data_IF_516449629104
#
_entry.id   IF_516449629104
#
_cell.length_a   1.000
_cell.length_b   1.000
_cell.length_c   1.000
_cell.angle_alpha   90.00
_cell.angle_beta   90.00
_cell.angle_gamma   90.00
#
_symmetry.space_group_name_H-M   'P 1'
#
loop_
_entity.id
_entity.type
_entity.pdbx_description
1 polymer ?
#
# COMPACT_ATOMS: atom_id res chain seq x y z
N UNK A 1 -7.91 -29.84 -14.53
CA UNK A 1 -6.85 -30.56 -14.12
C UNK A 1 -6.54 -29.58 -12.91
N UNK A 2 -6.81 -30.52 -11.97
CA UNK A 2 -6.44 -30.28 -10.25
C UNK A 2 -5.31 -30.46 -9.73
N UNK A 3 -4.45 -29.84 -9.45
CA UNK A 3 -2.71 -30.21 -9.51
C UNK A 3 -2.85 -30.17 -8.02
N UNK A 4 -3.27 -29.65 -6.98
CA UNK A 4 -3.47 -30.00 -5.72
C UNK A 4 -4.56 -29.71 -5.04
N UNK A 5 -5.62 -31.06 -5.47
CA UNK A 5 -6.93 -30.96 -5.04
C UNK A 5 -6.84 -30.40 -3.49
N UNK A 6 -6.24 -30.89 -2.12
CA UNK A 6 -6.28 -30.29 -1.01
C UNK A 6 -5.85 -29.58 -0.18
N UNK A 7 -4.98 -29.19 -1.24
CA UNK A 7 -4.30 -27.52 -0.82
C UNK A 7 -5.03 -26.39 -0.88
N UNK A 8 -6.19 -26.51 -2.30
CA UNK A 8 -6.45 -25.82 -1.90
C UNK A 8 -8.49 -25.43 -2.39
N UNK A 9 -8.96 -24.66 -2.33
CA UNK A 9 -10.59 -24.46 -2.14
C UNK A 9 -11.30 -23.56 -2.57
N UNK A 10 -12.56 -23.61 -3.51
CA UNK A 10 -12.65 -22.10 -3.96
C UNK A 10 -13.53 -21.60 -3.03
N UNK A 11 -13.05 -20.05 -3.22
CA UNK A 11 -13.76 -19.00 -2.03
C UNK A 11 -15.01 -19.28 -1.91
N UNK A 12 -15.11 -18.83 -0.45
CA UNK A 12 -17.27 -18.82 -0.67
C UNK A 12 -17.74 -17.76 -1.27
N UNK A 13 -18.48 -17.35 -2.05
CA UNK A 13 -19.53 -16.55 -2.49
C UNK A 13 -18.56 -16.26 -3.78
N UNK A 14 -16.85 -16.63 -4.25
CA UNK A 14 -16.53 -16.01 -5.26
C UNK A 14 -15.56 -17.21 -6.23
N UNK A 15 -16.15 -17.52 -7.30
CA UNK A 15 -15.47 -18.99 -8.01
C UNK A 15 -14.19 -18.60 -8.48
N UNK A 16 -14.16 -17.26 -8.86
CA UNK A 16 -12.86 -16.28 -9.56
C UNK A 16 -11.09 -16.91 -9.01
N UNK A 17 -11.96 -17.07 -7.32
CA UNK A 17 -10.70 -17.15 -6.37
C UNK A 17 -10.59 -18.08 -5.50
N UNK A 18 -9.20 -19.19 -5.48
CA UNK A 18 -9.08 -20.17 -4.87
C UNK A 18 -8.75 -19.65 -3.90
N UNK A 19 -8.96 -20.04 -2.24
CA UNK A 19 -8.52 -20.11 -1.06
C UNK A 19 -7.67 -20.88 -0.77
N UNK A 20 -5.82 -21.09 0.01
CA UNK A 20 -5.38 -22.14 0.58
C UNK A 20 -6.42 -22.65 1.31
N UNK A 21 -6.38 -24.05 1.79
CA UNK A 21 -7.20 -24.44 2.85
C UNK A 21 -6.21 -25.49 3.58
N UNK A 22 -5.40 -26.13 3.11
CA UNK A 22 -4.15 -27.15 3.86
C UNK A 22 -3.31 -27.09 2.95
N UNK A 23 -2.19 -26.56 3.00
CA UNK A 23 -0.83 -26.58 2.36
C UNK A 23 0.22 -27.80 3.06
N UNK A 24 -0.48 -28.33 3.88
CA UNK A 24 0.43 -29.30 4.60
C UNK A 24 0.25 -30.68 3.80
N UNK A 25 -1.02 -30.59 3.83
CA UNK A 25 -1.77 -31.89 3.58
C UNK A 25 -1.11 -32.41 2.12
N UNK A 26 -0.28 -31.48 0.83
CA UNK A 26 0.19 -32.28 -0.41
C UNK A 26 1.60 -31.87 -0.13
N UNK A 27 2.23 -32.56 -1.54
CA UNK A 27 3.52 -32.85 -1.49
C UNK A 27 4.25 -31.63 -1.80
N UNK A 28 5.58 -30.91 -1.27
CA UNK A 28 5.90 -29.36 -1.91
C UNK A 28 6.10 -29.48 -3.66
N UNK A 29 6.50 -30.38 -4.32
CA UNK A 29 6.65 -29.96 -5.58
C UNK A 29 4.72 -30.17 -6.10
N UNK A 30 3.96 -30.62 -5.73
CA UNK A 30 2.56 -30.23 -5.79
C UNK A 30 2.39 -28.71 -5.88
N UNK A 31 2.69 -28.11 -4.76
CA UNK A 31 2.52 -27.20 -5.08
C UNK A 31 3.10 -25.98 -5.88
N UNK A 32 4.21 -26.42 -6.33
CA UNK A 32 5.19 -25.63 -6.79
C UNK A 32 5.04 -25.75 -8.67
N UNK A 33 4.20 -26.62 -8.67
CA UNK A 33 3.55 -27.24 -10.03
C UNK A 33 2.12 -26.59 -10.01
N UNK A 34 1.49 -26.02 -9.07
CA UNK A 34 0.21 -25.45 -8.56
C UNK A 34 0.71 -24.11 -9.13
N UNK A 35 1.55 -23.61 -8.26
CA UNK A 35 1.99 -21.92 -8.51
C UNK A 35 2.38 -22.04 -10.01
N UNK A 36 3.33 -22.66 -10.63
CA UNK A 36 3.87 -22.81 -12.13
C UNK A 36 2.72 -22.35 -13.16
N UNK A 37 1.64 -23.51 -13.29
CA UNK A 37 0.44 -23.65 -13.72
C UNK A 37 -0.53 -22.22 -13.49
N UNK A 38 -0.64 -21.60 -12.59
CA UNK A 38 -1.46 -20.58 -12.01
C UNK A 38 -1.66 -19.17 -13.14
N UNK A 39 -2.27 -19.19 -14.02
CA UNK A 39 -2.13 -18.19 -15.21
C UNK A 39 -2.09 -16.74 -14.64
N UNK A 40 -2.31 -16.59 -13.33
CA UNK A 40 -2.51 -15.18 -12.85
C UNK A 40 -1.15 -14.99 -11.85
N UNK A 41 -0.51 -15.87 -11.81
CA UNK A 41 0.71 -15.59 -10.67
C UNK A 41 0.35 -15.74 -9.26
N UNK A 42 -0.78 -15.84 -9.24
CA UNK A 42 -1.18 -15.02 -8.09
C UNK A 42 -0.91 -16.59 -7.05
N UNK A 43 -0.62 -17.84 -6.89
CA UNK A 43 0.48 -18.77 -6.42
C UNK A 43 1.75 -18.30 -6.09
N UNK A 44 1.91 -18.20 -4.97
CA UNK A 44 3.82 -17.93 -4.44
C UNK A 44 4.05 -18.96 -3.33
N UNK A 45 4.70 -20.11 -3.78
CA UNK A 45 4.99 -21.16 -3.12
C UNK A 45 6.80 -20.05 -1.79
N UNK A 46 6.36 -20.24 -1.13
CA UNK A 46 7.43 -19.91 -0.25
C UNK A 46 8.53 -21.30 0.37
N UNK A 47 9.07 -21.87 0.18
CA UNK A 47 9.95 -22.60 1.07
C UNK A 47 9.86 -22.00 2.63
N UNK A 48 9.12 -22.41 3.47
CA UNK A 48 9.26 -22.22 4.99
C UNK A 48 10.28 -23.95 5.26
N UNK A 49 11.68 -23.40 5.05
CA UNK A 49 12.81 -23.92 5.65
C UNK A 49 12.25 -23.56 7.13
N UNK A 50 12.48 -24.75 8.05
CA UNK A 50 12.52 -24.89 9.34
C UNK A 50 14.02 -24.28 9.90
N UNK A 51 13.83 -22.94 9.57
CA UNK A 51 15.38 -22.68 10.04
C UNK A 51 15.96 -22.96 11.51
N UNK A 52 16.73 -23.94 11.21
CA UNK A 52 16.96 -24.03 12.56
C UNK A 52 17.24 -22.90 13.47
N UNK A 53 18.02 -23.10 14.64
CA UNK A 53 17.99 -21.47 15.48
C UNK A 53 19.66 -20.95 14.85
N UNK A 54 20.44 -21.41 14.36
CA UNK A 54 21.24 -20.67 13.54
C UNK A 54 21.62 -20.14 12.28
N UNK A 55 20.59 -20.36 11.64
CA UNK A 55 20.14 -19.90 10.41
C UNK A 55 19.07 -18.92 10.53
N UNK A 56 18.53 -18.48 11.79
CA UNK A 56 18.30 -17.19 11.74
C UNK A 56 19.51 -16.75 12.33
N UNK A 57 20.16 -16.29 12.47
CA UNK A 57 21.47 -15.64 12.99
C UNK A 57 21.79 -14.48 11.81
N UNK A 58 20.87 -13.80 11.45
CA UNK A 58 21.35 -12.51 9.81
C UNK A 58 19.69 -12.00 9.75
N UNK A 59 18.61 -12.65 10.40
CA UNK A 59 17.34 -12.25 9.71
C UNK A 59 17.17 -11.56 11.30
N UNK A 60 16.30 -10.36 10.98
CA UNK A 60 16.42 -8.73 12.09
C UNK A 60 15.05 -10.00 12.81
N UNK A 61 14.99 -10.35 13.80
CA UNK A 61 13.80 -11.22 14.63
C UNK A 61 12.28 -9.69 14.53
N UNK A 62 11.12 -10.30 14.40
CA UNK A 62 9.94 -9.61 14.45
C UNK A 62 10.02 -8.63 15.23
N UNK A 63 9.69 -7.39 14.86
CA UNK A 63 9.72 -6.14 16.34
C UNK A 63 8.16 -5.88 15.99
N UNK A 64 7.30 -5.27 17.10
CA UNK A 64 6.32 -4.32 17.16
C UNK A 64 6.85 -3.35 17.08
N UNK A 65 6.44 -2.29 16.23
CA UNK A 65 7.00 -0.72 16.47
C UNK A 65 5.81 0.31 15.95
N UNK A 66 5.69 1.17 16.30
CA UNK A 66 4.67 2.08 15.90
C UNK A 66 5.59 2.84 14.77
N UNK A 67 4.66 3.22 13.65
CA UNK A 67 4.98 4.19 12.68
C UNK A 67 3.68 4.88 11.87
N UNK A 68 3.82 5.60 11.03
CA UNK A 68 3.08 6.29 10.24
C UNK A 68 3.41 5.86 8.84
N UNK A 69 1.89 5.17 8.05
CA UNK A 69 2.60 4.45 6.95
C UNK A 69 1.47 5.78 5.97
N UNK A 70 2.43 5.50 4.60
CA UNK A 70 1.44 6.75 3.63
C UNK A 70 1.46 5.65 2.65
N UNK A 71 -0.12 5.11 1.83
CA UNK A 71 -0.65 4.94 1.04
C UNK A 71 -0.63 6.02 -0.23
N UNK A 72 -0.12 5.98 -1.52
CA UNK A 72 -0.59 7.02 -2.62
C UNK A 72 -0.69 5.97 -3.88
N UNK A 73 -1.50 6.49 -4.59
CA UNK A 73 -1.94 5.57 -5.86
C UNK A 73 -2.18 6.70 -7.13
N UNK A 74 -2.34 6.81 -8.29
CA UNK A 74 -2.91 7.35 -9.42
C UNK A 74 -4.00 7.02 -9.69
N UNK A 75 -5.05 8.28 -9.56
CA UNK A 75 -6.35 8.03 -9.48
C UNK A 75 -6.74 7.69 -11.17
N UNK A 76 -7.37 6.50 -11.34
CA UNK A 76 -7.89 6.09 -12.57
C UNK A 76 -6.53 6.07 -13.64
N UNK A 77 -5.41 5.02 -13.58
CA UNK A 77 -4.46 5.10 -13.88
C UNK A 77 -4.22 4.13 -15.53
N UNK A 78 -5.38 3.43 -15.55
CA UNK A 78 -6.03 2.10 -16.34
C UNK A 78 -6.22 3.24 -17.66
N UNK A 79 -7.21 4.56 -17.24
CA UNK A 79 -8.08 4.86 -18.17
C UNK A 79 -6.54 5.86 -18.93
N UNK A 80 -5.73 6.54 -18.10
CA UNK A 80 -4.37 7.38 -18.44
C UNK A 80 -3.92 6.28 -19.41
N UNK A 81 -3.33 5.41 -19.14
CA UNK A 81 -2.60 4.34 -20.21
C UNK A 81 -3.63 3.94 -21.51
N UNK A 82 -4.69 4.32 -21.41
CA UNK A 82 -5.58 4.18 -22.66
C UNK A 82 -5.38 5.18 -23.18
N UNK A 83 -5.46 6.26 -22.65
CA UNK A 83 -5.07 7.97 -23.48
C UNK A 83 -4.42 8.56 -24.14
N UNK A 84 -3.48 7.64 -23.22
CA UNK A 84 -1.69 8.51 -23.78
C UNK A 84 -1.27 7.36 -24.54
N UNK A 85 -1.28 5.93 -24.31
CA UNK A 85 -0.54 5.15 -24.57
C UNK A 85 0.90 4.70 -23.74
N UNK A 86 1.30 3.30 -24.23
CA UNK A 86 2.31 2.94 -23.55
C UNK A 86 3.89 4.16 -23.44
N UNK A 87 3.99 4.08 -24.01
CA UNK A 87 5.18 5.08 -24.29
C UNK A 87 5.35 6.32 -23.49
N UNK A 88 3.98 7.08 -23.41
CA UNK A 88 4.12 8.26 -22.88
C UNK A 88 3.90 8.46 -21.43
N UNK A 89 2.76 7.20 -21.47
CA UNK A 89 2.85 6.64 -19.83
C UNK A 89 3.63 5.91 -19.22
N UNK A 90 4.86 6.01 -19.49
CA UNK A 90 5.93 4.80 -19.29
C UNK A 90 6.95 6.89 -18.43
N UNK A 91 6.66 7.65 -19.42
CA UNK A 91 7.16 8.80 -19.41
C UNK A 91 6.70 9.65 -17.99
N UNK A 92 5.26 9.66 -17.95
CA UNK A 92 4.62 9.94 -16.92
C UNK A 92 4.94 9.55 -15.59
N UNK A 93 5.02 8.18 -15.67
CA UNK A 93 5.41 6.90 -14.66
C UNK A 93 6.59 7.74 -14.01
N UNK A 94 7.62 7.56 -14.72
CA UNK A 94 9.10 8.28 -14.31
C UNK A 94 9.41 9.26 -13.62
N UNK A 95 8.46 10.56 -13.95
CA UNK A 95 8.57 11.81 -13.65
C UNK A 95 7.70 11.70 -12.57
N UNK A 96 6.39 10.93 -12.07
CA UNK A 96 5.84 11.02 -10.81
C UNK A 96 6.99 9.85 -10.30
N UNK A 97 7.56 9.14 -10.00
CA UNK A 97 8.04 8.22 -9.03
C UNK A 97 9.41 9.01 -8.70
N UNK A 98 9.68 9.80 -9.45
CA UNK A 98 11.05 10.86 -8.90
C UNK A 98 10.50 11.82 -8.52
N UNK A 99 9.11 12.40 -8.69
CA UNK A 99 8.77 13.43 -7.84
C UNK A 99 8.50 13.24 -6.81
N UNK A 100 8.04 11.79 -6.69
CA UNK A 100 7.28 11.44 -4.95
C UNK A 100 8.71 10.88 -3.99
N UNK A 101 9.43 10.49 -4.90
CA UNK A 101 10.68 9.94 -3.52
C UNK A 101 11.48 10.95 -3.44
N UNK A 102 11.85 12.26 -4.51
CA UNK A 102 12.17 13.24 -3.88
C UNK A 102 11.32 13.58 -2.46
N UNK A 103 10.10 13.75 -2.40
CA UNK A 103 9.52 14.18 -1.81
C UNK A 103 9.29 13.25 -0.75
N UNK A 104 10.07 11.93 -0.19
CA UNK A 104 10.25 11.18 0.58
C UNK A 104 11.52 11.29 1.21
N UNK A 105 12.68 11.24 0.32
CA UNK A 105 13.60 11.80 0.76
C UNK A 105 13.57 13.07 1.87
N UNK A 106 12.83 14.21 1.32
CA UNK A 106 12.85 15.53 2.01
C UNK A 106 11.97 15.35 3.40
N UNK A 107 11.48 14.51 3.47
CA UNK A 107 10.33 14.39 4.60
C UNK A 107 10.51 12.75 5.57
N UNK A 108 12.17 12.00 5.34
CA UNK A 108 12.50 11.04 5.83
C UNK A 108 11.49 9.78 5.84
N UNK A 109 10.92 9.77 4.84
CA UNK A 109 9.77 8.41 4.21
C UNK A 109 10.91 7.47 3.87
N UNK A 110 10.64 6.41 4.66
CA UNK A 110 11.27 5.46 4.07
C UNK A 110 10.16 4.38 3.15
N UNK A 111 10.34 4.65 1.97
CA UNK A 111 10.08 3.36 0.68
C UNK A 111 10.02 2.16 1.13
N UNK A 112 9.27 1.25 1.46
CA UNK A 112 8.90 0.03 1.25
C UNK A 112 8.31 -0.71 0.25
N UNK A 113 7.44 -0.11 -0.49
CA UNK A 113 6.73 -1.21 -1.74
C UNK A 113 6.58 0.09 -2.98
N UNK A 114 7.05 -0.10 -4.06
CA UNK A 114 6.34 0.59 -5.04
C UNK A 114 5.36 -0.22 -5.69
N UNK A 115 3.94 0.01 -5.87
CA UNK A 115 2.93 -0.85 -6.42
C UNK A 115 2.59 -0.26 -8.03
N UNK A 116 3.44 -0.26 -8.86
CA UNK A 116 3.49 0.16 -10.44
C UNK A 116 3.08 1.51 -10.38
N UNK A 117 1.75 2.25 -9.91
CA UNK A 117 1.60 2.95 -10.10
C UNK A 117 1.40 4.07 -8.81
N UNK A 118 1.70 3.54 -7.09
CA UNK A 118 1.64 3.76 -6.14
C UNK A 118 2.81 3.68 -5.49
N UNK A 119 2.72 4.25 -3.87
CA UNK A 119 4.00 3.73 -3.00
C UNK A 119 3.06 3.16 -1.57
N UNK A 120 3.94 2.66 -1.27
CA UNK A 120 3.61 2.37 0.31
C UNK A 120 4.93 2.66 1.19
N UNK A 121 4.58 3.40 1.83
CA UNK A 121 5.92 4.42 2.52
C UNK A 121 5.97 4.79 4.17
N UNK A 122 6.90 4.34 4.79
CA UNK A 122 6.91 4.51 6.16
C UNK A 122 7.39 5.17 7.06
N UNK A 123 6.91 6.40 8.03
CA UNK A 123 7.28 7.39 8.45
C UNK A 123 7.53 7.18 9.84
N UNK A 124 8.37 7.81 10.84
CA UNK A 124 8.62 8.05 12.44
C UNK A 124 7.55 8.82 12.93
N UNK A 125 6.94 9.59 11.98
CA UNK A 125 6.26 10.49 12.92
C UNK A 125 4.71 11.22 11.99
N UNK A 126 4.00 11.24 12.73
CA UNK A 126 3.29 11.71 11.87
C UNK A 126 2.60 12.86 11.01
N UNK A 127 3.55 14.06 11.58
CA UNK A 127 4.05 15.45 11.32
C UNK A 127 4.96 15.16 10.00
N UNK A 128 5.89 14.19 9.45
CA UNK A 128 6.19 14.34 8.59
C UNK A 128 5.64 13.49 7.34
N UNK A 129 4.95 12.60 8.17
CA UNK A 129 4.04 11.96 6.70
C UNK A 129 3.44 12.56 6.25
N UNK A 130 2.42 13.79 6.86
CA UNK A 130 1.35 14.84 6.63
C UNK A 130 2.12 15.79 5.95
N UNK A 131 3.22 16.34 5.86
CA UNK A 131 4.04 17.36 5.25
C UNK A 131 4.12 16.86 4.26
N UNK A 132 4.65 15.60 3.57
CA UNK A 132 5.45 14.86 2.59
C UNK A 132 4.27 14.24 1.69
N UNK A 133 2.81 14.22 2.69
CA UNK A 133 1.57 13.75 1.67
C UNK A 133 1.09 15.49 1.14
N UNK A 134 1.35 16.88 1.81
CA UNK A 134 0.66 17.52 1.62
C UNK A 134 1.93 18.65 0.07
N UNK A 135 2.74 18.16 0.64
CA UNK A 135 4.35 18.70 -0.43
C UNK A 135 3.82 17.71 -2.02
N UNK A 136 4.04 16.51 -1.86
CA UNK A 136 3.74 15.98 -2.93
C UNK A 136 2.17 16.50 -4.16
N UNK A 137 1.01 16.81 -3.46
CA UNK A 137 -0.27 17.60 -4.11
C UNK A 137 0.06 18.83 -4.09
N UNK A 138 0.86 19.48 -3.94
CA UNK A 138 1.48 21.28 -3.92
C UNK A 138 2.14 20.49 -5.36
N UNK A 139 3.34 19.90 -5.36
CA UNK A 139 4.40 19.66 -6.39
C UNK A 139 3.62 18.73 -7.59
N UNK A 140 2.52 18.37 -7.49
CA UNK A 140 2.12 17.72 -8.47
C UNK A 140 0.82 18.97 -9.22
N UNK A 141 0.26 19.71 -8.39
CA UNK A 141 -0.31 21.03 -8.72
C UNK A 141 0.02 22.15 -9.71
N UNK A 142 1.09 22.00 -9.00
CA UNK A 142 2.46 23.24 -9.41
C UNK A 142 3.16 22.95 -11.33
N UNK A 143 3.26 21.61 -10.87
CA UNK A 143 3.53 20.70 -12.34
C UNK A 143 2.08 20.75 -13.64
N UNK A 144 1.18 20.62 -12.96
CA UNK A 144 -0.36 21.41 -13.75
C UNK A 144 -0.05 22.66 -14.15
N UNK A 145 -0.30 23.34 -13.00
CA UNK A 145 -0.12 24.46 -13.63
C UNK A 145 1.06 24.82 -14.46
N UNK A 146 2.23 24.90 -14.12
CA UNK A 146 3.36 24.90 -14.85
C UNK A 146 3.42 24.17 -17.04
N UNK A 147 2.60 22.82 -16.99
CA UNK A 147 3.32 21.80 -18.01
C UNK A 147 1.42 21.49 -18.16
N UNK A 148 1.01 21.63 -17.61
CA UNK A 148 -0.67 21.57 -18.25
C UNK A 148 -0.82 20.22 -17.72
N UNK A 149 0.10 19.58 -17.65
CA UNK A 149 -0.29 18.00 -17.14
C UNK A 149 0.49 17.32 -15.82
N UNK A 150 -0.38 16.62 -14.54
CA UNK A 150 0.28 16.04 -13.62
C UNK A 150 -0.99 14.84 -13.71
N UNK A 151 -0.66 13.85 -13.26
CA UNK A 151 -1.42 12.75 -12.97
C UNK A 151 -2.15 13.01 -11.61
N UNK A 152 -3.43 12.97 -10.96
CA UNK A 152 -4.35 13.16 -10.13
C UNK A 152 -3.64 11.90 -9.26
N UNK A 153 -3.30 12.27 -7.97
CA UNK A 153 -3.10 11.32 -6.61
C UNK A 153 -3.83 10.81 -5.50
N UNK A 154 -4.28 10.00 -5.02
CA UNK A 154 -5.22 9.88 -3.63
C UNK A 154 -3.91 9.45 -2.79
N UNK A 155 -4.29 9.88 -1.77
CA UNK A 155 -2.66 9.90 -0.52
C UNK A 155 -3.99 9.07 1.02
N UNK A 156 -3.16 8.79 1.62
CA UNK A 156 -4.13 7.71 2.95
C UNK A 156 -2.52 8.17 3.66
N UNK A 157 -3.48 8.49 4.96
CA UNK A 157 -2.19 8.49 5.69
C UNK A 157 -2.52 7.94 7.38
N UNK A 158 -1.85 6.75 7.89
CA UNK A 158 -2.62 6.89 9.19
C UNK A 158 -1.41 5.99 9.89
N UNK A 159 -1.25 6.26 11.33
CA UNK A 159 -0.32 6.06 12.12
C UNK A 159 -0.92 4.95 13.05
N UNK A 160 -0.62 3.86 13.22
CA UNK A 160 -0.32 2.39 13.76
C UNK A 160 0.27 1.70 14.02
N UNK A 161 0.26 0.62 14.94
CA UNK A 161 1.48 -0.34 15.28
C UNK A 161 1.22 -1.37 14.30
N UNK A 162 2.88 -1.48 13.97
CA UNK A 162 3.15 -3.02 13.12
C UNK A 162 4.42 -3.61 13.40
N UNK A 163 4.36 -5.35 12.98
CA UNK A 163 5.34 -6.18 13.44
C UNK A 163 6.01 -5.53 11.83
N UNK A 164 7.71 -5.26 12.53
CA UNK A 164 8.61 -4.80 11.57
C UNK A 164 9.37 -6.30 11.06
N UNK A 165 9.75 -6.53 10.10
CA UNK A 165 10.95 -7.82 10.10
C UNK A 165 11.64 -7.25 8.78
N UNK A 166 12.91 -6.65 9.12
CA UNK A 166 13.78 -6.15 7.70
C UNK A 166 12.99 -4.53 7.43
N UNK A 167 12.92 -4.54 6.58
CA UNK A 167 12.38 -3.11 5.44
C UNK A 167 11.26 -3.40 5.52
N UNK A 168 10.32 -4.37 5.99
CA UNK A 168 9.15 -4.92 5.66
C UNK A 168 8.17 -4.58 6.93
N UNK A 169 6.62 -4.03 6.78
CA UNK A 169 5.87 -3.89 7.72
C UNK A 169 4.36 -4.71 7.74
N UNK A 170 4.01 -5.60 8.58
CA UNK A 170 2.87 -6.24 8.30
C UNK A 170 1.53 -5.98 9.24
N UNK A 171 0.57 -6.58 9.33
CA UNK A 171 -0.42 -6.39 10.58
C UNK A 171 -1.36 -5.68 10.48
N UNK A 172 -2.71 -5.39 10.76
CA UNK A 172 -4.06 -4.58 10.97
C UNK A 172 -4.15 -3.12 10.86
N UNK A 173 -3.08 -2.55 11.43
CA UNK A 173 -2.51 -1.02 11.18
C UNK A 173 -2.22 -0.95 9.65
N UNK A 174 -1.18 -1.56 8.97
CA UNK A 174 -0.89 -1.47 7.64
C UNK A 174 -1.88 -1.40 6.65
N UNK A 175 -2.91 -2.57 7.39
CA UNK A 175 -4.20 -2.56 5.97
C UNK A 175 -5.41 -1.72 6.74
N UNK A 176 -5.19 -1.16 7.64
CA UNK A 176 -6.14 0.03 7.94
C UNK A 176 -5.99 1.14 7.00
N UNK A 177 -4.20 1.49 6.85
CA UNK A 177 -3.71 2.85 6.54
C UNK A 177 -4.00 2.59 4.96
N UNK A 178 -4.06 1.13 4.10
CA UNK A 178 -4.35 1.18 2.77
C UNK A 178 -5.72 1.45 2.59
N UNK A 179 -6.82 0.83 3.22
CA UNK A 179 -8.06 0.94 3.31
C UNK A 179 -8.38 2.45 3.56
N UNK A 180 -7.64 3.19 4.18
CA UNK A 180 -8.03 5.07 4.13
C UNK A 180 -7.85 5.36 3.07
N UNK A 181 -6.89 5.13 2.52
CA UNK A 181 -5.69 5.72 1.48
C UNK A 181 -7.25 5.25 0.02
N UNK A 182 -7.52 4.02 0.01
CA UNK A 182 -8.79 3.78 -0.78
C UNK A 182 -9.82 5.07 -0.68
N UNK A 183 -10.07 5.56 0.60
CA UNK A 183 -11.44 6.42 0.82
C UNK A 183 -10.65 8.01 -0.40
N UNK A 184 -9.58 8.01 -0.61
CA UNK A 184 -9.23 9.27 -1.10
C UNK A 184 -9.93 9.30 -2.48
N UNK A 185 -10.06 10.55 -2.87
CA UNK A 185 -10.44 10.46 -4.15
C UNK A 185 -8.96 11.31 -4.66
N UNK A 186 -9.01 11.31 -6.49
CA UNK A 186 -7.84 12.24 -6.87
C UNK A 186 -7.69 13.52 -6.37
N UNK A 187 -6.56 13.68 -5.96
CA UNK A 187 -5.50 15.12 -5.40
C UNK A 187 -6.14 15.12 -3.60
N UNK A 188 -6.60 13.98 -3.16
CA UNK A 188 -7.13 14.19 -2.04
C UNK A 188 -6.44 13.60 -1.11
N UNK A 189 -5.97 13.91 0.38
CA UNK A 189 -4.85 13.56 1.30
C UNK A 189 -6.68 13.24 2.41
N UNK A 190 -6.22 11.76 2.73
CA UNK A 190 -7.38 11.53 3.71
C UNK A 190 -6.55 10.85 4.73
N UNK A 191 -6.85 11.39 6.23
CA UNK A 191 -5.88 10.40 7.26
C UNK A 191 -7.27 10.11 8.57
N UNK A 192 -6.81 9.01 9.36
CA UNK A 192 -7.36 9.00 10.60
C UNK A 192 -7.46 10.31 10.82
N UNK A 193 -8.26 10.61 11.78
CA UNK A 193 -8.33 11.88 12.49
C UNK A 193 -7.24 11.90 13.98
N UNK A 194 -7.27 10.65 14.56
CA UNK A 194 -6.49 10.32 15.58
C UNK A 194 -4.58 10.80 14.98
N UNK A 195 -4.65 10.67 13.61
CA UNK A 195 -3.41 10.58 12.80
C UNK A 195 -2.73 12.01 12.73
N UNK A 196 -4.05 12.81 12.49
CA UNK A 196 -3.98 14.15 11.92
C UNK A 196 -4.16 15.10 12.99
N UNK A 197 -4.20 14.36 14.45
CA UNK A 197 -4.90 15.57 15.66
C UNK A 197 -3.20 16.32 15.90
N UNK A 198 -3.15 17.50 16.46
CA UNK A 198 -2.45 18.58 16.45
C UNK A 198 -1.85 18.95 15.01
N UNK A 199 -1.55 18.38 13.89
CA UNK A 199 -1.16 18.92 12.80
C UNK A 199 -1.45 20.10 12.24
N UNK A 200 -0.54 20.71 12.13
CA UNK A 200 -0.31 21.99 11.39
C UNK A 200 -1.12 22.34 10.68
N UNK A 201 -1.72 21.37 9.51
CA UNK A 201 -2.37 21.62 8.53
C UNK A 201 -3.93 21.44 8.53
N UNK A 202 -4.87 22.45 8.07
CA UNK A 202 -5.88 22.31 8.32
C UNK A 202 -6.48 21.46 8.46
N UNK A 203 -8.26 20.91 8.67
CA UNK A 203 -8.64 19.42 7.95
C UNK A 203 -9.95 19.33 8.10
N UNK A 204 -10.95 18.92 7.42
CA UNK A 204 -12.61 18.58 7.62
C UNK A 204 -12.59 17.97 9.18
N UNK A 205 -14.34 18.43 8.91
CA UNK A 205 -15.02 17.88 9.76
C UNK A 205 -14.31 16.33 9.92
N UNK A 206 -14.26 15.45 10.82
CA UNK A 206 -14.11 14.22 10.98
C UNK A 206 -15.41 13.70 10.99
N UNK A 207 -15.48 12.34 9.91
CA UNK A 207 -16.57 11.28 9.44
C UNK A 207 -16.01 9.53 9.90
N UNK A 208 -17.33 9.24 10.39
CA UNK A 208 -17.30 7.78 10.91
C UNK A 208 -17.00 7.10 9.83
N UNK A 209 -15.85 5.91 9.14
CA UNK A 209 -16.30 5.27 7.91
C UNK A 209 -15.55 3.82 8.36
N UNK A 210 -16.86 2.98 8.21
CA UNK A 210 -16.51 1.46 8.65
C UNK A 210 -15.36 0.79 7.65
N UNK A 211 -14.59 0.81 7.88
CA UNK A 211 -12.97 0.13 7.00
C UNK A 211 -13.60 -1.62 6.83
N UNK A 212 -13.67 -2.38 5.25
CA UNK A 212 -13.82 -3.36 4.99
C UNK A 212 -13.48 -4.58 5.83
N UNK A 213 -13.61 -5.29 6.57
CA UNK A 213 -13.04 -6.42 7.48
C UNK A 213 -12.67 -6.06 8.92
N UNK A 214 -13.10 -4.63 8.76
CA UNK A 214 -13.31 -3.82 10.48
C UNK A 214 -14.58 -4.13 11.50
N UNK A 215 -14.86 -4.38 12.53
CA UNK A 215 -15.50 -4.22 13.47
C UNK A 215 -16.31 -2.85 13.49
N UNK A 216 -15.15 -2.19 14.09
CA UNK A 216 -15.64 -0.72 14.52
C UNK A 216 -15.11 0.50 13.43
N UNK A 217 -15.73 1.98 13.34
CA UNK A 217 -15.67 2.61 12.54
C UNK A 217 -14.75 2.96 12.71
N UNK A 218 -13.59 3.92 11.84
CA UNK A 218 -12.70 5.26 11.99
C UNK A 218 -13.13 6.81 11.82
N UNK A 219 -12.67 7.25 12.19
CA UNK A 219 -13.23 8.42 12.38
C UNK A 219 -11.71 8.93 11.26
N UNK A 220 -11.73 9.87 10.07
CA UNK A 220 -11.59 10.36 9.08
C UNK A 220 -11.61 11.75 9.10
N UNK A 221 -10.39 12.44 8.18
CA UNK A 221 -10.55 13.89 7.49
C UNK A 221 -10.23 13.80 6.59
N UNK A 222 -10.71 14.58 5.51
CA UNK A 222 -9.63 15.51 4.83
C UNK A 222 -8.58 16.23 5.12
N UNK A 223 -7.33 16.15 4.81
CA UNK A 223 -6.39 17.42 4.97
C UNK A 223 -6.14 18.30 4.06
N UNK A 224 -6.34 19.40 4.46
CA UNK A 224 -6.05 20.74 3.42
C UNK A 224 -4.65 21.07 3.16
N UNK A 225 -4.37 20.65 1.95
CA UNK A 225 -3.20 21.02 1.19
C UNK A 225 -2.94 22.29 0.49
N UNK A 226 -4.27 23.19 0.07
CA UNK A 226 -4.08 24.09 -0.65
C UNK A 226 -3.36 25.48 -0.51
#
# INVERSE_FOLDING_TARGET
MTIAPTAFDWHEGDFSKAAVVDATSVEEELLREAALACPTAAITVEEVEELLPWQLRGKEAPRRVEKTFMFTDIERSTNLVEALGDEAWQGVLRWHDEALRSSFADHKGEEVVATGDGFFVGFDSPDEALACAVAIQRRLDEQRRQHGFAPKVRIGVHAAGATQVGRNFSGKGVHEAARIAALAEGNEIVSSQATAAGSRFPTSEARAVTLRGTSEPVEVVSVDWS
#
